data_IF_886873610589
#
_entry.id   IF_886873610589
#
_cell.length_a   1.000
_cell.length_b   1.000
_cell.length_c   1.000
_cell.angle_alpha   90.00
_cell.angle_beta   90.00
_cell.angle_gamma   90.00
#
_symmetry.space_group_name_H-M   'P 1'
#
loop_
_entity.id
_entity.type
_entity.pdbx_description
1 polymer ?
#
# COMPACT_ATOMS: atom_id res chain seq x y z
N UNK A 1 -15.10 44.56 4.29
CA UNK A 1 -15.58 44.65 2.88
C UNK A 1 -14.73 43.60 1.69
N UNK A 2 -15.20 42.77 1.92
CA UNK A 2 -14.72 41.57 0.35
C UNK A 2 -15.67 41.78 -0.69
N UNK A 3 -15.14 42.03 -1.23
CA UNK A 3 -15.78 42.42 -2.83
C UNK A 3 -15.14 41.09 -3.62
N UNK A 4 -16.05 40.13 -3.58
CA UNK A 4 -16.90 39.75 -4.54
C UNK A 4 -16.70 39.72 -5.54
N UNK A 5 -15.61 39.89 -6.37
CA UNK A 5 -15.42 39.67 -7.69
C UNK A 5 -15.86 37.72 -7.58
N UNK A 6 -16.89 37.59 -8.02
CA UNK A 6 -17.93 36.74 -8.74
C UNK A 6 -17.85 36.47 -9.80
N UNK A 7 -16.94 36.33 -10.67
CA UNK A 7 -16.65 36.66 -11.78
C UNK A 7 -17.80 35.06 -12.45
N UNK A 8 -19.16 35.77 -12.75
CA UNK A 8 -19.79 34.69 -13.23
C UNK A 8 -19.58 34.14 -14.44
N UNK A 9 -19.10 33.29 -13.95
CA UNK A 9 -18.48 32.25 -15.37
C UNK A 9 -19.58 32.25 -16.25
N UNK A 10 -19.03 32.62 -17.36
CA UNK A 10 -19.80 32.87 -18.39
C UNK A 10 -20.72 31.02 -19.42
N UNK A 11 -21.35 30.84 -19.65
CA UNK A 11 -22.21 29.52 -19.74
C UNK A 11 -21.09 28.77 -20.62
N UNK A 12 -20.39 29.42 -21.72
CA UNK A 12 -19.71 28.61 -23.01
C UNK A 12 -18.22 27.84 -21.81
N UNK A 13 -18.04 29.26 -20.72
CA UNK A 13 -16.98 28.55 -20.18
C UNK A 13 -16.94 27.75 -18.78
N UNK A 14 -18.28 27.97 -18.63
CA UNK A 14 -18.87 26.34 -17.88
C UNK A 14 -19.43 25.38 -18.55
N UNK A 15 -19.22 25.12 -19.57
CA UNK A 15 -19.82 23.92 -20.46
C UNK A 15 -18.30 23.92 -20.87
N UNK A 16 -16.96 24.75 -21.10
CA UNK A 16 -15.64 24.06 -21.34
C UNK A 16 -15.35 23.35 -20.24
N UNK A 17 -15.35 23.75 -19.06
CA UNK A 17 -14.70 23.14 -17.49
C UNK A 17 -15.47 21.86 -17.41
N UNK A 18 -16.65 21.67 -17.90
CA UNK A 18 -17.60 20.51 -17.88
C UNK A 18 -16.93 19.47 -18.36
N UNK A 19 -16.67 19.68 -20.07
CA UNK A 19 -16.37 18.53 -20.96
C UNK A 19 -14.39 18.32 -20.53
N UNK A 20 -13.95 19.68 -20.30
CA UNK A 20 -12.60 18.96 -19.60
C UNK A 20 -12.35 17.97 -17.96
N UNK A 21 -13.57 18.46 -17.53
CA UNK A 21 -13.96 17.67 -15.99
C UNK A 21 -14.24 16.07 -16.61
N UNK A 22 -15.11 16.28 -17.81
CA UNK A 22 -15.56 15.05 -17.99
C UNK A 22 -14.41 14.20 -18.99
N UNK A 23 -13.39 14.69 -19.59
CA UNK A 23 -12.58 14.05 -20.59
C UNK A 23 -11.21 13.34 -19.18
N UNK A 24 -11.11 14.77 -18.48
CA UNK A 24 -10.01 13.96 -17.30
C UNK A 24 -10.87 12.93 -16.37
N UNK A 25 -11.92 12.71 -16.17
CA UNK A 25 -12.34 11.78 -14.81
C UNK A 25 -12.45 10.18 -16.00
N UNK A 26 -12.80 10.51 -17.56
CA UNK A 26 -12.48 9.28 -18.17
C UNK A 26 -10.90 8.79 -18.27
N UNK A 27 -10.31 9.81 -18.64
CA UNK A 27 -8.44 9.80 -18.51
C UNK A 27 -8.19 8.94 -17.04
N UNK A 28 -8.60 9.73 -15.74
CA UNK A 28 -8.20 8.79 -14.56
C UNK A 28 -9.65 7.52 -14.22
N UNK A 29 -9.83 6.91 -14.72
CA UNK A 29 -10.43 5.88 -14.57
C UNK A 29 -9.69 4.57 -15.80
N UNK A 30 -9.42 5.12 -17.04
CA UNK A 30 -8.85 4.50 -17.73
C UNK A 30 -7.40 4.03 -16.87
N UNK A 31 -6.74 5.05 -16.45
CA UNK A 31 -5.14 5.06 -16.03
C UNK A 31 -5.51 3.67 -14.60
N UNK A 32 -6.70 4.32 -13.67
CA UNK A 32 -6.81 3.38 -12.70
C UNK A 32 -7.09 1.82 -12.96
N UNK A 33 -8.09 1.69 -13.83
CA UNK A 33 -8.18 0.44 -14.83
C UNK A 33 -6.60 -0.38 -15.11
N UNK A 34 -6.22 0.51 -15.98
CA UNK A 34 -4.52 -0.26 -16.21
C UNK A 34 -3.72 -0.20 -15.33
N UNK A 35 -3.70 0.27 -13.82
CA UNK A 35 -2.59 0.30 -12.43
C UNK A 35 -3.55 -0.45 -12.06
N UNK A 36 -4.34 -1.15 -11.90
CA UNK A 36 -4.82 -2.48 -11.00
C UNK A 36 -4.21 -3.74 -12.11
N UNK A 37 -4.67 -3.87 -13.74
CA UNK A 37 -4.39 -4.60 -14.23
C UNK A 37 -2.72 -5.20 -14.43
N UNK A 38 -1.94 -4.31 -14.17
CA UNK A 38 -0.43 -4.22 -14.17
C UNK A 38 -0.16 -4.69 -12.74
N UNK A 39 -0.98 -3.97 -11.67
CA UNK A 39 -0.32 -4.37 -10.04
C UNK A 39 -0.61 -6.17 -10.51
N UNK A 40 -1.87 -6.54 -10.41
CA UNK A 40 -2.32 -8.20 -10.78
C UNK A 40 -0.96 -8.80 -11.42
N UNK A 41 -0.56 -8.48 -12.87
CA UNK A 41 0.16 -9.43 -13.33
C UNK A 41 1.67 -8.86 -12.33
N UNK A 42 1.76 -8.02 -11.59
CA UNK A 42 3.20 -7.88 -10.87
C UNK A 42 3.15 -8.77 -9.67
N UNK A 43 1.72 -9.02 -9.04
CA UNK A 43 1.30 -9.92 -8.12
C UNK A 43 1.76 -11.14 -7.93
N UNK A 44 1.26 -11.84 -9.49
CA UNK A 44 1.59 -13.25 -10.16
C UNK A 44 2.75 -13.66 -10.31
N UNK A 45 3.48 -12.34 -11.20
CA UNK A 45 5.06 -12.84 -10.86
C UNK A 45 6.10 -12.93 -9.71
N UNK A 46 5.45 -12.00 -8.87
CA UNK A 46 6.62 -11.80 -7.76
C UNK A 46 6.14 -13.02 -6.95
N UNK A 47 4.74 -13.42 -7.14
CA UNK A 47 4.38 -15.18 -6.18
C UNK A 47 5.24 -15.84 -6.89
N UNK A 48 5.52 -16.06 -8.28
CA UNK A 48 6.02 -17.03 -9.34
C UNK A 48 7.83 -17.07 -8.79
N UNK A 49 8.26 -15.71 -9.37
CA UNK A 49 9.42 -14.95 -8.20
C UNK A 49 10.19 -15.57 -6.88
N UNK A 50 9.26 -15.88 -6.06
CA UNK A 50 9.32 -16.00 -4.44
C UNK A 50 8.92 -18.15 -4.56
N UNK A 51 8.61 -17.98 -5.17
CA UNK A 51 8.54 -19.59 -5.45
C UNK A 51 9.97 -20.04 -6.02
N UNK A 52 10.15 -19.76 -6.86
CA UNK A 52 11.64 -20.08 -7.70
C UNK A 52 12.47 -19.49 -6.34
N UNK A 53 12.50 -17.94 -5.70
CA UNK A 53 13.76 -18.52 -4.86
C UNK A 53 14.19 -18.90 -3.80
N UNK A 54 12.60 -19.71 -3.40
CA UNK A 54 12.96 -20.17 -2.66
C UNK A 54 13.46 -22.16 -2.59
N UNK A 55 12.96 -22.55 -4.28
CA UNK A 55 13.67 -23.44 -4.35
C UNK A 55 15.32 -23.55 -4.63
N UNK A 56 15.35 -22.50 -4.97
CA UNK A 56 16.75 -21.53 -5.17
C UNK A 56 17.94 -21.79 -4.09
N UNK A 57 17.20 -21.56 -3.37
CA UNK A 57 18.20 -21.19 -1.90
C UNK A 57 18.21 -22.27 -0.65
N UNK A 58 16.96 -23.48 -1.13
CA UNK A 58 16.78 -24.67 -0.43
C UNK A 58 17.97 -25.54 -1.73
N UNK A 59 17.94 -25.56 -3.04
CA UNK A 59 19.16 -26.18 -3.61
C UNK A 59 20.61 -25.53 -2.91
N UNK A 60 20.61 -24.51 -2.63
CA UNK A 60 21.92 -23.46 -2.66
C UNK A 60 22.06 -24.13 -1.03
N UNK A 61 21.38 -24.23 -0.41
CA UNK A 61 21.47 -24.63 1.11
C UNK A 61 22.22 -26.06 1.06
N UNK A 62 21.14 -26.85 0.43
CA UNK A 62 21.57 -28.49 0.66
C UNK A 62 23.11 -28.68 0.11
N UNK A 63 23.37 -28.25 -1.11
CA UNK A 63 24.83 -28.34 -2.09
C UNK A 63 26.05 -27.29 -1.37
N UNK A 64 25.77 -26.51 -0.05
CA UNK A 64 26.51 -25.67 0.36
C UNK A 64 26.87 -24.67 -0.74
N UNK A 65 25.86 -24.07 -1.18
CA UNK A 65 26.73 -22.95 -2.43
C UNK A 65 26.28 -21.58 -1.59
N UNK A 66 27.56 -20.47 -1.85
CA UNK A 66 26.97 -19.00 -1.23
C UNK A 66 26.72 -18.52 -2.61
N UNK A 67 27.57 -18.19 -3.38
CA UNK A 67 26.92 -18.12 -4.72
C UNK A 67 27.13 -18.53 -6.44
N UNK A 68 26.41 -18.05 -7.39
CA UNK A 68 26.34 -18.47 -8.18
C UNK A 68 26.78 -17.31 -9.50
N UNK A 69 27.19 -17.27 -10.55
CA UNK A 69 27.65 -16.70 -11.54
C UNK A 69 26.75 -16.78 -12.62
N UNK A 70 26.14 -15.38 -12.87
CA UNK A 70 25.00 -15.26 -13.52
C UNK A 70 25.81 -14.29 -14.88
N UNK A 71 24.95 -14.38 -15.89
CA UNK A 71 25.51 -13.78 -17.43
C UNK A 71 25.68 -11.86 -16.85
N UNK A 72 24.95 -11.36 -16.37
CA UNK A 72 25.23 -9.93 -15.66
C UNK A 72 25.41 -9.61 -14.28
N UNK A 73 26.08 -10.90 -13.73
CA UNK A 73 26.35 -10.77 -11.65
C UNK A 73 26.16 -11.86 -11.47
N UNK A 74 26.06 -11.59 -9.83
CA UNK A 74 25.65 -12.72 -9.04
C UNK A 74 24.23 -13.01 -8.31
N UNK A 75 23.89 -14.64 -8.25
CA UNK A 75 22.75 -14.88 -7.47
C UNK A 75 24.03 -14.94 -6.29
N UNK A 76 23.62 -14.41 -4.49
CA UNK A 76 24.48 -14.62 -3.52
C UNK A 76 23.18 -14.75 -2.08
N UNK A 77 23.41 -16.13 -1.67
CA UNK A 77 22.71 -17.10 -0.44
C UNK A 77 23.20 -15.67 0.60
N UNK A 78 22.16 -15.25 1.54
CA UNK A 78 22.71 -13.92 1.86
C UNK A 78 21.58 -14.14 3.21
N UNK A 79 21.80 -14.43 4.45
CA UNK A 79 21.45 -13.89 5.73
C UNK A 79 21.58 -12.87 6.34
N UNK A 80 20.20 -12.07 6.43
CA UNK A 80 20.43 -10.70 6.68
C UNK A 80 19.25 -10.70 8.41
N UNK A 81 19.61 -10.21 9.22
CA UNK A 81 18.95 -9.96 10.31
C UNK A 81 18.05 -8.92 10.31
N UNK A 82 17.13 -8.77 10.54
CA UNK A 82 16.56 -7.58 10.65
C UNK A 82 15.36 -7.09 12.19
N UNK A 83 15.14 -6.36 12.57
CA UNK A 83 14.88 -6.13 13.64
C UNK A 83 12.69 -5.89 13.21
N UNK A 84 12.04 -6.65 13.51
CA UNK A 84 10.21 -6.59 13.77
C UNK A 84 10.22 -5.53 14.04
N UNK A 85 8.89 -5.03 13.05
CA UNK A 85 8.41 -3.62 13.32
C UNK A 85 8.03 -3.32 14.50
N UNK A 86 7.83 -2.40 15.31
CA UNK A 86 7.06 -2.00 16.41
C UNK A 86 5.74 -2.05 15.87
N UNK A 87 5.06 -2.94 16.29
CA UNK A 87 3.31 -3.20 16.88
C UNK A 87 3.05 -3.06 18.15
N UNK A 88 1.62 -2.70 18.49
CA UNK A 88 1.18 -2.97 19.90
C UNK A 88 1.77 -4.23 20.76
N UNK A 89 1.66 -5.31 19.90
CA UNK A 89 2.26 -6.61 21.03
C UNK A 89 3.61 -6.51 21.34
N UNK A 90 4.43 -5.96 20.36
CA UNK A 90 5.86 -5.76 20.76
C UNK A 90 6.33 -4.56 21.65
N UNK A 91 5.30 -3.76 21.78
CA UNK A 91 5.86 -2.29 22.28
C UNK A 91 4.92 -3.17 23.90
N UNK A 92 4.16 -3.62 24.01
CA UNK A 92 3.45 -4.33 25.58
C UNK A 92 4.58 -4.95 25.89
N UNK A 93 5.01 -6.08 25.07
CA UNK A 93 6.41 -7.04 25.55
C UNK A 93 7.58 -6.45 26.16
N UNK A 94 7.84 -5.52 25.41
CA UNK A 94 8.98 -4.65 25.84
C UNK A 94 8.97 -3.56 27.24
N UNK A 95 7.75 -3.22 27.10
CA UNK A 95 7.38 -2.30 28.37
C UNK A 95 6.89 -3.48 29.56
N UNK A 96 6.51 -4.38 29.51
CA UNK A 96 6.50 -5.25 30.52
C UNK A 96 7.61 -5.60 30.92
N UNK A 97 8.64 -6.00 30.00
CA UNK A 97 10.24 -6.16 30.49
C UNK A 97 10.61 -5.36 31.79
N UNK A 98 10.28 -3.58 31.64
CA UNK A 98 10.87 -2.69 32.56
C UNK A 98 9.79 -2.67 33.33
N UNK A 99 8.65 -2.82 33.18
CA UNK A 99 7.52 -2.52 34.41
C UNK A 99 7.37 -3.54 35.35
N UNK A 100 7.83 -4.70 34.98
CA UNK A 100 7.14 -5.99 35.59
C UNK A 100 5.57 -6.17 36.00
N UNK A 101 4.85 -5.39 35.39
CA UNK A 101 2.86 -5.26 35.39
C UNK A 101 2.44 -5.20 33.73
N UNK A 102 2.20 -5.94 33.74
CA UNK A 102 1.35 -5.77 32.30
C UNK A 102 0.05 -4.92 32.52
N UNK A 103 -0.19 -4.73 33.03
CA UNK A 103 -1.55 -4.10 32.90
C UNK A 103 -1.23 -2.07 32.60
N UNK A 104 0.03 -1.96 33.81
CA UNK A 104 1.07 -0.36 33.19
C UNK A 104 1.77 -0.76 31.79
N UNK A 105 1.95 -2.08 31.51
CA UNK A 105 2.67 -1.94 30.36
C UNK A 105 1.73 -1.91 28.68
N UNK A 106 0.25 -2.36 29.11
CA UNK A 106 -0.95 -2.26 28.07
C UNK A 106 -1.34 -0.63 28.11
N UNK A 107 -1.30 -0.21 29.46
CA UNK A 107 -1.63 1.49 29.65
C UNK A 107 -1.02 2.28 29.02
N UNK A 108 0.65 2.49 29.35
CA UNK A 108 1.50 2.94 28.44
C UNK A 108 1.62 2.59 26.86
N UNK A 109 1.60 1.55 26.96
CA UNK A 109 1.27 1.46 25.15
C UNK A 109 0.13 1.98 24.21
N UNK A 110 -1.17 1.59 25.06
CA UNK A 110 -2.78 2.92 25.07
C UNK A 110 -1.96 3.92 24.59
N UNK A 111 -1.50 4.83 25.70
CA UNK A 111 -1.50 5.97 25.68
C UNK A 111 0.21 6.82 24.44
N UNK A 112 0.98 5.81 24.03
CA UNK A 112 1.77 6.04 22.75
C UNK A 112 1.57 5.33 21.88
N UNK A 113 0.39 4.97 21.48
CA UNK A 113 -0.36 4.88 20.30
C UNK A 113 -1.22 5.31 19.83
N UNK A 114 -1.98 5.98 20.93
CA UNK A 114 -3.21 7.10 20.53
C UNK A 114 -2.81 8.80 20.81
N UNK A 115 -1.63 9.04 21.20
CA UNK A 115 -1.41 10.12 21.23
C UNK A 115 -0.05 10.45 20.16
N UNK A 116 -0.07 10.21 18.64
CA UNK A 116 0.51 10.30 17.48
C UNK A 116 -0.39 11.14 16.38
N UNK A 117 0.02 12.08 16.47
CA UNK A 117 -0.66 13.13 15.28
C UNK A 117 -1.26 12.31 13.95
N UNK A 118 -2.42 13.22 14.02
CA UNK A 118 -3.61 12.48 13.00
C UNK A 118 -3.27 14.07 11.86
N UNK A 119 -3.28 13.34 10.49
CA UNK A 119 -3.17 14.58 9.47
C UNK A 119 -4.13 13.74 8.57
N UNK A 120 -4.81 15.09 8.04
CA UNK A 120 -5.71 14.66 7.21
C UNK A 120 -5.51 14.74 5.71
N UNK A 121 -6.23 13.91 5.11
CA UNK A 121 -5.72 13.40 3.55
C UNK A 121 -6.49 13.99 3.04
N UNK A 122 -6.79 14.66 1.72
CA UNK A 122 -8.01 14.78 1.12
C UNK A 122 -7.53 13.94 -0.49
N UNK A 123 -8.15 13.40 -0.78
CA UNK A 123 -7.87 11.87 -1.87
C UNK A 123 -9.19 12.05 -2.68
N UNK A 124 -8.55 11.57 -4.01
CA UNK A 124 -10.07 10.86 -4.76
C UNK A 124 -9.99 9.28 -4.57
N UNK A 125 -11.54 9.11 -4.43
CA UNK A 125 -11.94 7.84 -4.21
C UNK A 125 -13.20 7.46 -5.12
N UNK A 126 -12.53 5.96 -5.68
CA UNK A 126 -13.57 4.88 -6.84
C UNK A 126 -14.02 4.29 -5.86
N UNK A 127 -15.46 4.10 -6.67
CA UNK A 127 -16.76 2.60 -5.43
C UNK A 127 -16.66 2.21 -6.72
N UNK A 128 -17.08 0.82 -6.81
CA UNK A 128 -17.99 0.13 -7.74
C UNK A 128 -19.32 -0.32 -7.00
N UNK A 129 -20.03 -0.18 -8.00
CA UNK A 129 -21.95 -0.49 -7.39
C UNK A 129 -21.88 -1.60 -7.51
N UNK A 130 -22.13 -2.22 -6.79
CA UNK A 130 -22.39 -3.74 -6.24
C UNK A 130 -23.76 -4.23 -6.76
N UNK A 131 -24.77 -3.24 -6.48
CA UNK A 131 -26.51 -3.67 -7.19
C UNK A 131 -25.73 -4.77 -9.07
N UNK A 132 -25.17 -4.46 -9.58
CA UNK A 132 -24.51 -4.91 -10.66
C UNK A 132 -24.33 -5.95 -10.75
N UNK A 133 -23.70 -6.57 -9.57
CA UNK A 133 -23.07 -7.92 -9.48
C UNK A 133 -24.45 -8.94 -8.90
N UNK A 134 -25.19 -8.46 -8.04
CA UNK A 134 -26.14 -8.98 -7.87
C UNK A 134 -27.40 -9.47 -8.76
N UNK A 135 -27.38 -8.87 -9.53
CA UNK A 135 -28.18 -9.07 -10.85
C UNK A 135 -27.40 -10.25 -11.67
N UNK A 136 -26.42 -10.35 -11.88
CA UNK A 136 -25.61 -11.30 -12.62
C UNK A 136 -25.72 -12.85 -11.85
N UNK A 137 -26.31 -12.84 -10.75
CA UNK A 137 -26.26 -13.87 -9.70
C UNK A 137 -27.67 -14.89 -10.15
N UNK A 138 -28.47 -14.20 -10.24
CA UNK A 138 -30.12 -15.16 -11.43
C UNK A 138 -29.85 -15.54 -12.47
#
# INVERSE_FOLDING_TARGET
>A
MQDLFQEEMTDQEFQFCKEQLKSNVKMYLDMDDQIKALNKAIAERRKRKNELSEEILGTMKKFEIDNMNTKNGKLIYSTTKSTKPLNKSNLITGLNLYFQDEDKAKNVSKIVLNNRDKVEKVKLRRTINKKSINNLSL
#
